data_IF_030951249721
#
_entry.id   IF_030951249721
#
_cell.length_a   1.000
_cell.length_b   1.000
_cell.length_c   1.000
_cell.angle_alpha   90.00
_cell.angle_beta   90.00
_cell.angle_gamma   90.00
#
_symmetry.space_group_name_H-M   'P 1'
#
loop_
_entity.id
_entity.type
_entity.pdbx_description
1 polymer ?
#
# COMPACT_ATOMS: atom_id res chain seq x y z
N UNK A 1 -11.85 17.21 6.09
CA UNK A 1 -10.89 16.39 6.26
C UNK A 1 -11.56 15.52 4.76
N UNK A 2 -10.48 14.57 3.80
CA UNK A 2 -10.49 14.22 3.25
C UNK A 2 -10.17 12.52 3.00
N UNK A 3 -11.07 11.65 2.62
CA UNK A 3 -10.40 10.17 2.72
C UNK A 3 -10.19 9.66 1.13
N UNK A 4 -9.25 9.07 1.14
CA UNK A 4 -8.78 7.90 -0.05
C UNK A 4 -9.57 6.71 0.03
N UNK A 5 -10.17 5.57 -0.99
CA UNK A 5 -10.22 4.59 -0.68
C UNK A 5 -9.64 3.11 -1.12
N UNK A 6 -9.47 2.27 -0.59
CA UNK A 6 -9.11 1.45 -0.61
C UNK A 6 -9.05 0.18 -0.38
N UNK A 7 -8.70 -1.16 -1.20
CA UNK A 7 -8.91 -2.39 -0.75
C UNK A 7 -8.05 -3.20 -0.74
N UNK A 8 -8.91 -4.63 -0.04
CA UNK A 8 -7.75 -5.51 0.33
C UNK A 8 -8.33 -6.74 -0.14
N UNK A 9 -8.07 -8.11 -0.26
CA UNK A 9 -8.04 -9.23 -0.13
C UNK A 9 -7.74 -10.03 0.71
N UNK A 10 -8.41 -11.36 1.22
CA UNK A 10 -7.51 -12.18 1.61
C UNK A 10 -7.99 -13.87 1.31
N UNK A 11 -7.55 -14.86 1.51
CA UNK A 11 -7.90 -16.19 1.11
C UNK A 11 -8.18 -16.65 2.53
N UNK A 12 -8.95 -17.76 3.15
CA UNK A 12 -9.16 -18.76 4.12
C UNK A 12 -9.47 -19.56 4.03
N UNK A 13 -9.32 -20.85 4.97
CA UNK A 13 -9.65 -22.53 4.54
C UNK A 13 -11.22 -22.44 4.86
N UNK A 14 -11.57 -23.40 4.71
CA UNK A 14 -13.00 -23.69 5.49
C UNK A 14 -14.38 -23.45 4.67
N UNK A 15 -15.68 -23.87 4.85
CA UNK A 15 -16.74 -23.84 3.88
C UNK A 15 -17.41 -22.17 4.46
N UNK A 16 -16.93 -21.94 5.66
CA UNK A 16 -17.24 -20.23 6.19
C UNK A 16 -16.15 -19.27 6.16
N UNK A 17 -16.76 -17.99 6.23
CA UNK A 17 -15.73 -17.11 6.64
C UNK A 17 -15.02 -17.04 7.70
N UNK A 18 -14.10 -16.58 8.57
CA UNK A 18 -13.54 -16.28 10.02
C UNK A 18 -14.53 -15.20 10.25
N UNK A 19 -14.64 -15.07 11.60
CA UNK A 19 -15.48 -14.17 12.47
C UNK A 19 -14.84 -12.66 12.19
N UNK A 20 -13.49 -12.89 12.49
CA UNK A 20 -12.68 -12.16 13.12
C UNK A 20 -11.13 -12.41 11.51
N UNK A 21 -9.97 -11.49 11.35
CA UNK A 21 -9.34 -11.29 10.17
C UNK A 21 -8.66 -10.28 10.48
N UNK A 22 -7.03 -10.95 10.35
CA UNK A 22 -5.88 -9.80 11.35
C UNK A 22 -5.14 -9.69 9.40
N UNK A 23 -5.38 -8.25 9.07
CA UNK A 23 -4.88 -8.15 7.75
C UNK A 23 -2.83 -7.10 8.77
N UNK A 24 -2.26 -7.82 8.04
CA UNK A 24 -0.81 -7.66 8.20
C UNK A 24 0.07 -7.54 7.14
N UNK A 25 0.32 -8.96 6.59
CA UNK A 25 1.20 -9.28 5.26
C UNK A 25 0.40 -9.57 4.20
N UNK A 26 -0.22 -8.72 3.06
CA UNK A 26 -1.14 -9.19 1.96
C UNK A 26 0.00 -10.41 0.98
N UNK A 27 -0.99 -11.12 0.60
CA UNK A 27 0.12 -11.76 -0.96
C UNK A 27 -1.01 -10.96 -2.16
N UNK A 28 -0.51 -10.20 -2.55
CA UNK A 28 -1.18 -9.21 -3.86
C UNK A 28 -0.43 -9.57 -5.00
N UNK A 29 0.19 -11.08 -4.88
CA UNK A 29 0.54 -11.85 -5.91
C UNK A 29 1.87 -11.28 -6.59
N UNK A 30 2.66 -10.48 -5.18
CA UNK A 30 4.25 -9.79 -5.88
C UNK A 30 5.23 -10.78 -5.66
N UNK A 31 6.13 -10.79 -6.74
CA UNK A 31 7.22 -11.53 -6.88
C UNK A 31 7.84 -11.74 -5.49
N UNK A 32 9.04 -12.86 -5.45
CA UNK A 32 9.93 -13.37 -4.12
C UNK A 32 10.77 -12.43 -3.64
N UNK A 33 11.23 -11.36 -4.86
CA UNK A 33 11.79 -10.52 -4.65
C UNK A 33 11.45 -9.13 -4.28
N UNK A 34 10.32 -9.34 -4.19
CA UNK A 34 9.15 -8.19 -3.76
C UNK A 34 8.94 -7.90 -2.11
N UNK A 35 9.55 -6.26 -1.63
CA UNK A 35 10.00 -6.10 0.04
C UNK A 35 8.71 -5.34 0.31
N UNK A 36 7.79 -5.62 1.15
CA UNK A 36 7.04 -4.77 1.29
C UNK A 36 7.10 -3.66 2.89
N UNK A 37 6.63 -2.33 2.34
CA UNK A 37 6.70 -1.90 4.21
C UNK A 37 6.75 -2.49 5.47
N UNK A 38 6.97 -2.43 6.50
CA UNK A 38 7.18 -3.14 7.57
C UNK A 38 6.47 -2.23 8.87
N UNK A 39 6.53 -0.79 8.33
CA UNK A 39 6.29 0.20 9.63
C UNK A 39 4.70 0.05 9.32
N UNK A 40 4.29 0.07 8.33
CA UNK A 40 2.77 0.16 8.11
C UNK A 40 1.83 -1.11 7.39
N UNK A 41 0.75 -0.62 7.37
CA UNK A 41 -0.56 -1.87 6.55
C UNK A 41 -0.20 -1.83 4.73
N UNK A 42 0.12 -2.84 3.76
CA UNK A 42 -0.31 -2.36 2.44
C UNK A 42 -1.22 -3.00 2.33
N UNK A 43 -2.46 -2.32 1.51
CA UNK A 43 -3.46 -2.37 0.95
C UNK A 43 -3.36 -2.03 -0.81
N UNK A 44 -3.99 -2.41 -1.46
CA UNK A 44 -4.24 -2.07 -3.07
C UNK A 44 -4.97 -0.35 -3.23
N UNK A 45 -4.89 0.06 -3.98
CA UNK A 45 -5.13 1.41 -4.17
C UNK A 45 -5.50 1.38 -5.98
N UNK A 46 -6.45 2.64 -6.51
CA UNK A 46 -6.93 3.16 -6.99
C UNK A 46 -8.30 2.09 -7.89
N UNK A 47 -7.91 2.36 -8.90
CA UNK A 47 -9.10 1.54 -9.89
C UNK A 47 -8.05 0.34 -10.95
N UNK A 48 -7.49 0.95 -11.94
CA UNK A 48 -6.69 0.12 -12.69
C UNK A 48 -5.93 -1.13 -12.50
N UNK A 49 -5.14 -0.72 -11.31
CA UNK A 49 -4.22 -2.00 -10.55
C UNK A 49 -5.43 -2.93 -9.93
N UNK A 50 -6.08 -2.84 -8.99
CA UNK A 50 -6.80 -3.41 -7.76
C UNK A 50 -7.93 -4.61 -8.87
N UNK A 51 -8.17 -3.97 -10.17
CA UNK A 51 -9.16 -4.93 -10.52
C UNK A 51 -8.65 -6.36 -11.67
N UNK A 52 -7.67 -6.24 -12.03
CA UNK A 52 -6.76 -7.60 -12.31
C UNK A 52 -6.53 -8.19 -10.83
N UNK A 53 -6.17 -7.97 -10.25
CA UNK A 53 -5.37 -8.76 -8.99
C UNK A 53 -7.15 -8.74 -8.26
N UNK A 54 -7.92 -8.40 -8.10
CA UNK A 54 -9.28 -8.56 -7.75
C UNK A 54 -9.82 -9.87 -8.16
N UNK A 55 -10.15 -9.74 -9.60
CA UNK A 55 -10.10 -11.11 -10.71
C UNK A 55 -9.07 -12.17 -10.48
N UNK A 56 -7.66 -11.99 -10.39
CA UNK A 56 -6.61 -13.32 -10.00
C UNK A 56 -7.41 -13.43 -8.81
N UNK A 57 -7.44 -13.01 -7.19
CA UNK A 57 -8.21 -13.87 -6.14
C UNK A 57 -8.96 -14.72 -6.77
N UNK A 58 -10.11 -14.00 -7.10
CA UNK A 58 -11.57 -15.00 -7.50
C UNK A 58 -11.08 -16.16 -8.05
N UNK A 59 -10.29 -16.59 -9.29
CA UNK A 59 -9.55 -17.58 -9.96
C UNK A 59 -9.18 -18.17 -9.09
N UNK A 60 -7.56 -17.82 -8.49
CA UNK A 60 -7.08 -18.67 -7.16
C UNK A 60 -8.00 -19.64 -6.05
N UNK A 61 -9.02 -18.50 -5.75
CA UNK A 61 -9.71 -19.37 -4.67
C UNK A 61 -10.61 -20.37 -5.60
N UNK A 62 -11.11 -20.61 -6.52
CA UNK A 62 -11.71 -21.66 -7.61
C UNK A 62 -10.41 -22.18 -7.60
N UNK A 63 -9.34 -22.27 -8.03
CA UNK A 63 -8.69 -23.43 -8.52
C UNK A 63 -7.82 -23.88 -7.19
N UNK A 64 -7.83 -23.13 -6.20
CA UNK A 64 -7.43 -23.82 -4.63
C UNK A 64 -8.18 -24.68 -4.10
N UNK A 65 -9.61 -23.89 -3.82
CA UNK A 65 -11.13 -24.74 -3.01
C UNK A 65 -10.91 -23.56 -2.01
N UNK A 66 -10.03 -22.22 -2.03
CA UNK A 66 -9.80 -21.22 -0.75
C UNK A 66 -11.16 -20.65 -1.06
N UNK A 67 -11.63 -20.41 -0.12
CA UNK A 67 -12.47 -18.97 -0.03
C UNK A 67 -12.07 -17.56 0.11
N UNK A 68 -12.73 -16.85 -0.39
CA UNK A 68 -12.07 -15.29 -0.97
C UNK A 68 -12.90 -13.94 -0.06
N UNK A 69 -12.26 -13.32 0.51
CA UNK A 69 -12.92 -12.21 1.25
C UNK A 69 -12.29 -10.95 0.72
N UNK A 70 -13.42 -9.56 0.08
CA UNK A 70 -12.79 -8.57 -0.34
C UNK A 70 -12.65 -7.65 0.69
N UNK A 71 -12.17 -6.45 1.09
CA UNK A 71 -12.57 -5.38 1.96
C UNK A 71 -12.36 -4.00 1.21
N UNK A 72 -13.13 -2.91 1.50
CA UNK A 72 -13.29 -1.74 1.24
C UNK A 72 -13.21 -0.91 2.65
N UNK A 73 -11.93 -0.34 2.09
CA UNK A 73 -11.02 0.82 3.58
C UNK A 73 -11.03 1.58 3.31
N UNK A 74 -11.28 2.60 4.09
CA UNK A 74 -11.67 4.22 4.33
C UNK A 74 -10.22 4.76 4.88
N UNK A 75 -9.36 5.87 4.51
CA UNK A 75 -8.26 6.10 5.30
C UNK A 75 -8.12 7.66 4.88
N UNK A 76 -8.32 8.26 6.29
CA UNK A 76 -8.32 9.84 6.20
C UNK A 76 -6.52 10.42 6.12
N UNK A 77 -6.30 11.27 4.87
CA UNK A 77 -5.42 12.04 4.16
C UNK A 77 -5.18 13.67 5.25
N UNK A 78 -6.18 14.15 5.75
CA UNK A 78 -6.19 15.60 5.86
C UNK A 78 -6.85 16.04 4.57
N UNK A 79 -6.21 17.09 4.66
CA UNK A 79 -6.99 17.86 2.96
C UNK A 79 -6.45 17.33 1.75
N UNK A 80 -7.63 17.20 1.29
CA UNK A 80 -6.72 17.03 -0.95
C UNK A 80 -6.63 18.21 -1.14
N UNK A 81 -5.17 18.17 -1.96
CA UNK A 81 -5.20 18.93 -2.35
C UNK A 81 -5.57 18.92 -4.12
N UNK A 82 -6.19 19.28 -5.02
CA UNK A 82 -6.42 18.54 -6.56
C UNK A 82 -4.84 18.67 -7.19
N UNK A 83 -3.77 19.74 -6.82
CA UNK A 83 -2.15 19.49 -7.48
C UNK A 83 -1.40 18.46 -7.00
N UNK A 84 0.06 18.59 -7.62
CA UNK A 84 0.93 17.67 -7.37
C UNK A 84 1.31 17.83 -5.85
N UNK A 85 1.46 17.12 -4.99
CA UNK A 85 2.25 17.48 -3.96
C UNK A 85 3.73 17.71 -3.99
N UNK A 86 4.01 19.10 -2.84
CA UNK A 86 5.34 19.35 -2.84
C UNK A 86 5.49 19.19 -0.96
N UNK A 87 6.99 18.86 -1.02
CA UNK A 87 7.74 18.49 0.29
C UNK A 87 7.09 19.14 1.31
N UNK A 88 6.53 21.06 1.14
CA UNK A 88 6.09 21.53 1.91
C UNK A 88 4.64 21.90 2.46
N UNK A 89 3.88 20.42 1.37
CA UNK A 89 2.09 20.14 2.07
C UNK A 89 1.84 19.32 2.11
N UNK A 90 2.65 18.25 2.84
CA UNK A 90 2.69 16.97 3.62
C UNK A 90 1.60 17.30 4.68
N UNK A 91 2.51 18.00 5.57
CA UNK A 91 1.62 18.64 6.70
C UNK A 91 0.08 18.66 6.86
N UNK A 92 -0.39 19.15 5.98
CA UNK A 92 -1.72 19.29 5.58
C UNK A 92 -2.46 18.00 4.33
N UNK A 93 -2.17 18.11 3.73
CA UNK A 93 -2.11 16.30 2.68
C UNK A 93 -1.60 15.25 2.92
N UNK A 94 -1.73 14.31 3.65
CA UNK A 94 -1.16 13.55 4.40
C UNK A 94 -0.88 12.30 3.41
N UNK A 95 -0.91 12.26 2.11
CA UNK A 95 -0.85 11.11 1.26
C UNK A 95 -0.47 11.75 -0.12
N UNK A 96 0.95 10.78 -0.03
CA UNK A 96 1.57 11.08 -1.32
C UNK A 96 1.48 9.37 -2.13
N UNK A 97 0.50 10.02 -3.63
CA UNK A 97 0.89 8.60 -4.53
C UNK A 97 1.88 9.33 -5.51
N UNK A 98 2.87 8.20 -5.62
CA UNK A 98 3.81 8.14 -6.63
C UNK A 98 3.87 6.82 -7.48
N UNK A 99 4.19 7.71 -8.97
CA UNK A 99 4.62 8.99 -9.20
C UNK A 99 3.75 10.11 -9.97
N UNK A 100 2.14 9.78 -9.74
CA UNK A 100 1.63 10.67 -10.66
C UNK A 100 1.00 12.11 -9.75
N UNK A 101 1.20 12.27 -8.50
CA UNK A 101 0.85 13.24 -8.33
C UNK A 101 1.70 13.56 -6.88
N UNK A 102 3.03 13.55 -7.15
CA UNK A 102 4.26 14.10 -6.97
C UNK A 102 5.01 15.14 -8.03
N UNK A 103 4.99 16.31 -7.23
CA UNK A 103 6.19 17.58 -8.13
C UNK A 103 7.14 16.74 -8.55
N UNK A 104 8.44 17.27 -9.20
CA UNK A 104 9.73 17.20 -9.75
C UNK A 104 10.29 16.63 -8.46
N UNK A 105 10.60 18.16 -7.70
CA UNK A 105 10.86 18.23 -6.44
C UNK A 105 10.81 16.46 -5.56
N UNK A 106 10.01 16.19 -4.92
CA UNK A 106 9.44 15.49 -4.43
C UNK A 106 9.88 13.79 -5.07
N UNK A 107 10.38 13.89 -6.40
CA UNK A 107 10.79 12.79 -7.06
C UNK A 107 12.16 12.85 -6.84
N UNK A 108 12.59 13.47 -7.48
CA UNK A 108 13.69 14.08 -7.33
C UNK A 108 14.67 13.68 -5.92
N UNK A 109 14.20 14.12 -5.02
CA UNK A 109 14.72 14.15 -3.43
C UNK A 109 14.03 12.49 -3.01
N UNK A 110 12.92 11.61 -3.21
CA UNK A 110 12.86 10.66 -3.02
C UNK A 110 13.84 9.61 -3.72
N UNK A 111 13.87 10.05 -5.22
CA UNK A 111 15.16 9.05 -5.95
C UNK A 111 16.43 9.61 -5.43
N UNK A 112 16.93 10.13 -4.88
CA UNK A 112 18.25 10.98 -4.33
C UNK A 112 18.44 9.70 -2.72
N UNK A 113 17.70 9.82 -1.91
CA UNK A 113 17.08 9.30 -0.85
C UNK A 113 17.19 7.96 -0.97
N UNK A 114 16.56 7.19 -1.99
CA UNK A 114 16.08 5.73 -2.68
C UNK A 114 18.03 5.27 -2.90
N UNK A 115 18.32 5.67 -4.14
CA UNK A 115 19.78 5.51 -4.32
C UNK A 115 20.99 5.66 -3.25
N UNK A 116 20.89 6.69 -2.27
CA UNK A 116 21.76 6.44 -1.07
C UNK A 116 21.94 5.54 -0.48
N UNK A 117 20.12 4.65 0.21
CA UNK A 117 20.37 3.48 0.93
C UNK A 117 20.54 2.55 -0.14
N UNK A 118 20.19 2.18 -1.67
CA UNK A 118 20.56 1.64 -2.23
C UNK A 118 22.43 1.57 -2.02
N UNK A 119 23.14 2.31 -1.88
CA UNK A 119 24.19 2.64 -2.50
C UNK A 119 24.64 2.45 -1.51
N UNK A 120 24.94 2.34 0.14
CA UNK A 120 24.71 2.33 1.53
C UNK A 120 24.80 0.75 1.70
N UNK A 121 24.02 0.04 1.02
CA UNK A 121 23.82 -1.22 0.83
C UNK A 121 23.99 -2.07 -0.26
N UNK A 122 25.15 -1.76 -1.09
CA UNK A 122 26.06 -2.45 -2.08
C UNK A 122 24.87 -2.69 -3.47
N UNK A 123 23.87 -2.11 -3.31
CA UNK A 123 22.71 -2.51 -4.32
C UNK A 123 22.76 -1.80 -5.56
N UNK A 124 22.29 -2.14 -6.69
CA UNK A 124 22.23 -1.34 -8.08
C UNK A 124 21.26 -0.27 -7.46
N UNK A 125 21.78 0.81 -8.05
CA UNK A 125 20.86 1.79 -8.66
C UNK A 125 20.05 1.49 -9.51
N UNK A 126 18.34 2.23 -8.81
CA UNK A 126 17.46 2.17 -9.51
C UNK A 126 16.59 4.00 -9.91
N UNK A 127 15.72 3.88 -10.47
CA UNK A 127 14.81 4.83 -11.14
C UNK A 127 13.67 5.24 -10.20
N UNK A 128 13.46 4.89 -9.13
CA UNK A 128 12.44 4.68 -7.93
C UNK A 128 12.13 6.44 -7.67
N UNK A 129 11.05 7.16 -7.98
CA UNK A 129 10.05 6.69 -7.95
C UNK A 129 9.03 6.43 -9.25
N UNK A 130 10.34 7.25 -10.15
CA UNK A 130 9.53 7.12 -11.57
C UNK A 130 9.34 5.65 -12.26
N UNK A 131 10.54 4.62 -11.90
CA UNK A 131 9.78 3.38 -12.17
C UNK A 131 9.77 2.34 -10.82
N UNK A 132 8.84 1.27 -10.94
CA UNK A 132 8.80 0.19 -10.38
C UNK A 132 10.04 0.28 -9.22
N UNK A 133 10.14 -0.22 -8.11
CA UNK A 133 11.03 -1.14 -7.09
C UNK A 133 10.63 -2.44 -6.57
N UNK A 134 11.36 -3.34 -6.47
CA UNK A 134 11.23 -4.12 -5.23
C UNK A 134 11.71 -4.15 -3.62
N UNK A 135 12.41 -3.00 -3.75
CA UNK A 135 12.50 -2.61 -2.64
C UNK A 135 11.82 -1.68 -1.74
N UNK A 136 10.86 -1.96 -1.59
CA UNK A 136 9.54 -0.83 -1.38
C UNK A 136 9.39 -0.79 0.39
N UNK A 137 10.54 -1.90 1.30
CA UNK A 137 10.96 -1.87 2.24
C UNK A 137 11.50 -0.13 2.87
N UNK A 138 12.06 0.42 2.04
CA UNK A 138 13.03 1.33 1.82
C UNK A 138 12.26 2.50 2.38
N UNK A 139 10.82 2.53 1.95
CA UNK A 139 9.74 3.19 2.61
C UNK A 139 9.39 3.66 4.02
N UNK A 140 10.29 2.15 4.59
CA UNK A 140 9.80 2.22 6.20
C UNK A 140 10.85 3.42 6.84
N UNK A 141 12.48 3.42 5.94
CA UNK A 141 13.47 4.68 6.15
C UNK A 141 12.67 5.98 5.91
N UNK A 142 12.08 6.61 4.77
CA UNK A 142 11.61 7.43 3.93
C UNK A 142 10.71 8.59 4.87
N UNK A 143 9.61 7.41 5.61
CA UNK A 143 8.69 7.63 6.62
C UNK A 143 9.34 8.33 8.12
N UNK A 144 10.87 8.01 8.31
CA UNK A 144 11.07 8.65 9.66
C UNK A 144 11.72 9.89 9.36
N UNK A 145 11.99 10.07 8.16
CA UNK A 145 12.47 11.63 7.40
C UNK A 145 11.45 12.61 7.62
N UNK A 146 12.02 14.01 7.83
CA UNK A 146 11.43 15.19 7.51
C UNK A 146 10.93 15.81 5.98
N UNK A 147 9.96 15.76 5.53
CA UNK A 147 8.86 16.34 5.74
C UNK A 147 8.03 14.66 6.04
N UNK A 148 8.65 14.14 5.34
CA UNK A 148 7.83 12.57 5.03
C UNK A 148 7.18 12.04 6.09
N UNK A 149 7.75 12.14 7.04
CA UNK A 149 6.64 11.64 9.24
C UNK A 149 5.13 12.14 8.83
N UNK A 150 5.14 13.35 8.02
CA UNK A 150 3.91 13.88 8.37
C UNK A 150 2.80 13.22 7.62
N UNK A 151 3.49 12.16 6.43
CA UNK A 151 2.38 11.56 5.96
C UNK A 151 1.69 10.01 6.02
N UNK A 152 0.47 10.10 6.24
CA UNK A 152 -0.48 8.93 6.67
C UNK A 152 -0.28 7.80 6.12
N UNK A 153 -0.42 8.05 4.47
CA UNK A 153 -0.08 6.75 3.74
C UNK A 153 0.62 7.28 2.29
N UNK A 154 1.55 6.02 2.02
CA UNK A 154 2.31 6.41 0.48
C UNK A 154 1.49 5.31 -0.64
N UNK A 155 1.02 5.67 -1.86
CA UNK A 155 0.91 5.09 -2.55
C UNK A 155 1.96 4.79 -3.55
N UNK A 156 2.13 3.56 -4.65
CA UNK A 156 3.06 3.27 -5.28
C UNK A 156 2.77 1.91 -6.23
N UNK A 157 3.31 2.12 -7.83
CA UNK A 157 3.56 0.97 -8.29
C UNK A 157 4.32 -0.11 -7.99
N UNK A 158 3.80 -1.42 -8.12
CA UNK A 158 4.35 -2.61 -7.71
C UNK A 158 3.75 -3.23 -8.81
N UNK A 159 5.22 -4.16 -9.27
CA UNK A 159 5.01 -5.28 -10.31
C UNK A 159 4.23 -6.85 -9.71
N UNK A 160 3.41 -7.60 -10.26
CA UNK A 160 2.84 -8.57 -9.82
C UNK A 160 2.93 -9.81 -10.87
N UNK A 161 2.47 -10.72 -10.16
CA UNK A 161 2.30 -12.10 -11.33
C UNK A 161 1.37 -11.39 -12.69
N UNK A 162 0.36 -10.63 -11.92
CA UNK A 162 -0.50 -10.22 -13.15
C UNK A 162 -0.77 -8.79 -14.04
N UNK A 163 0.89 -8.36 -14.10
CA UNK A 163 0.97 -6.84 -14.33
C UNK A 163 1.51 -5.43 -13.13
N UNK A 164 1.25 -4.43 -13.50
CA UNK A 164 1.60 -3.25 -12.69
C UNK A 164 0.35 -3.39 -11.97
N UNK A 165 0.57 -3.29 -10.62
CA UNK A 165 -1.02 -2.97 -9.51
C UNK A 165 0.14 -1.75 -8.98
N UNK A 166 -1.13 -0.79 -8.65
CA UNK A 166 -1.11 0.29 -7.50
C UNK A 166 -1.48 0.02 -5.95
N UNK A 167 -0.11 -0.20 -5.19
CA UNK A 167 -0.21 -0.38 -3.66
C UNK A 167 -0.40 1.06 -2.70
N UNK A 168 -0.58 0.88 -1.99
CA UNK A 168 -1.17 2.00 -0.98
C UNK A 168 0.17 1.36 0.80
N UNK A 169 0.56 1.62 1.17
CA UNK A 169 1.17 1.44 2.57
C UNK A 169 0.65 2.33 3.53
N UNK A 170 0.08 2.44 4.96
CA UNK A 170 -0.95 3.16 5.47
C UNK A 170 -0.10 2.89 6.78
N UNK A 171 0.83 4.21 7.14
CA UNK A 171 1.74 4.42 7.95
C UNK A 171 1.29 4.65 9.69
N UNK A 172 0.02 5.85 9.63
CA UNK A 172 -0.89 5.74 10.46
C UNK A 172 -2.30 5.21 10.53
N UNK A 173 -2.01 4.10 11.27
CA UNK A 173 -3.07 3.36 11.62
C UNK A 173 -4.27 3.94 11.94
N UNK A 174 -4.23 4.98 13.10
CA UNK A 174 -5.71 5.91 13.07
C UNK A 174 -6.36 6.62 12.42
N UNK A 175 -5.61 6.63 11.30
CA UNK A 175 -6.48 7.17 10.37
C UNK A 175 -7.40 6.58 9.75
N UNK A 176 -7.27 4.92 9.67
CA UNK A 176 -8.49 3.99 9.02
C UNK A 176 -9.78 4.23 9.94
N UNK A 177 -10.76 4.53 8.94
CA UNK A 177 -11.98 4.82 9.50
C UNK A 177 -12.65 3.80 9.70
N UNK A 178 -12.80 2.95 10.58
CA UNK A 178 -13.40 2.00 11.24
C UNK A 178 -14.97 1.67 10.72
N UNK A 179 -15.46 2.70 10.99
CA UNK A 179 -17.03 2.73 10.65
C UNK A 179 -17.26 2.62 8.86
N UNK A 180 -15.96 3.22 8.30
CA UNK A 180 -15.77 2.80 7.25
C UNK A 180 -15.53 1.44 6.01
N UNK A 181 -15.24 0.57 6.89
CA UNK A 181 -15.09 -0.96 6.49
C UNK A 181 -16.10 -1.28 5.57
N UNK A 182 -15.69 -2.37 4.66
CA UNK A 182 -16.77 -2.87 4.20
C UNK A 182 -16.63 -4.28 3.97
N UNK A 183 -16.64 -5.59 4.67
CA UNK A 183 -16.02 -6.96 3.92
C UNK A 183 -17.10 -7.14 3.08
N UNK A 184 -16.79 -8.23 2.35
CA UNK A 184 -17.52 -8.91 1.39
C UNK A 184 -16.87 -10.21 1.64
N UNK A 185 -17.79 -11.45 1.38
CA UNK A 185 -19.02 -11.13 1.89
C UNK A 185 -19.49 -10.84 3.17
N UNK A 186 -20.69 -10.31 4.03
CA UNK A 186 -20.41 -9.06 5.40
C UNK A 186 -20.50 -10.66 6.77
N UNK A 187 -19.27 -10.64 7.14
CA UNK A 187 -19.26 -11.50 8.31
C UNK A 187 -18.37 -11.45 9.02
N UNK A 188 -16.94 -10.59 8.36
CA UNK A 188 -15.88 -10.59 8.90
C UNK A 188 -15.33 -9.48 9.58
N UNK A 189 -15.07 -9.31 11.06
CA UNK A 189 -14.38 -8.26 10.97
C UNK A 189 -13.09 -7.71 10.92
N UNK A 190 -12.59 -6.59 10.17
CA UNK A 190 -11.18 -6.97 10.10
C UNK A 190 -10.49 -6.27 11.37
N UNK A 191 -9.26 -6.61 11.87
CA UNK A 191 -8.07 -5.65 12.56
C UNK A 191 -6.81 -5.25 11.66
N UNK A 192 -6.16 -4.78 12.18
CA UNK A 192 -5.09 -4.62 11.35
C UNK A 192 -3.81 -4.92 12.44
N UNK A 193 -2.58 -5.26 11.79
CA UNK A 193 -1.19 -5.16 12.48
C UNK A 193 -0.20 -5.31 11.46
N UNK A 194 0.86 -4.42 12.19
CA UNK A 194 2.13 -4.20 11.65
C UNK A 194 2.72 -5.74 11.15
N UNK A 195 3.39 -5.90 10.07
CA UNK A 195 4.27 -7.07 9.39
C UNK A 195 5.40 -7.58 10.63
N UNK A 196 5.25 -8.41 11.16
CA UNK A 196 6.33 -9.02 12.28
C UNK A 196 7.38 -9.19 11.34
N UNK A 197 8.89 -8.97 12.13
CA UNK A 197 10.04 -9.05 11.79
C UNK A 197 10.27 -10.85 11.53
N UNK A 198 10.11 -11.13 10.12
CA UNK A 198 10.62 -12.21 9.38
C UNK A 198 11.61 -12.17 9.61
#
# INVERSE_FOLDING_TARGET
>A
MSAIGTKTFFFYEGEQQPAEYTICQPDYFQGSDFQLPRKGITLLYGNKGPGSLIGAAVRESASTGLGVCFADIKVDIGDWDSNKQKLSTFNSCRFLNLPLRANREVLDDVNRLWNQWLDAECAPREDFPRKPSNRMDLLDKLVELDPYRELTAIAYDAVTRFGTAKFVTIYNLDAILDDQITVIPPQTTLRFALPENA
#
